data_IF_735529199053
#
_entry.id   IF_735529199053
#
_cell.length_a   1.000
_cell.length_b   1.000
_cell.length_c   1.000
_cell.angle_alpha   90.00
_cell.angle_beta   90.00
_cell.angle_gamma   90.00
#
_symmetry.space_group_name_H-M   'P 1'
#
loop_
_entity.id
_entity.type
_entity.pdbx_description
1 polymer ?
#
# COMPACT_ATOMS: atom_id res chain seq x y z
N UNK A 1 -10.30 -18.93 1.95
CA UNK A 1 -11.79 -17.52 2.24
C UNK A 1 -10.61 -16.60 1.81
N UNK A 2 -11.82 -15.63 1.37
CA UNK A 2 -10.87 -14.15 0.75
C UNK A 2 -10.99 -13.22 2.48
N UNK A 3 -9.52 -12.43 2.75
CA UNK A 3 -10.04 -11.38 3.77
C UNK A 3 -9.92 -10.09 2.99
N UNK A 4 -10.45 -9.18 4.39
CA UNK A 4 -10.64 -8.04 3.90
C UNK A 4 -9.80 -7.00 4.57
N UNK A 5 -8.75 -5.67 4.19
CA UNK A 5 -8.15 -4.61 5.08
C UNK A 5 -9.42 -3.67 5.08
N UNK A 6 -9.38 -2.64 5.47
CA UNK A 6 -10.27 -1.52 5.56
C UNK A 6 -8.97 -0.53 5.39
N UNK A 7 -8.89 0.49 4.46
CA UNK A 7 -8.09 1.63 4.85
C UNK A 7 -8.75 2.94 4.17
N UNK A 8 -8.22 4.08 4.97
CA UNK A 8 -8.82 5.43 4.55
C UNK A 8 -8.37 6.16 3.66
N UNK A 9 -8.68 6.82 2.51
CA UNK A 9 -7.71 7.92 1.81
C UNK A 9 -8.23 9.59 2.54
N UNK A 10 -7.21 10.19 2.84
CA UNK A 10 -7.46 11.05 3.44
C UNK A 10 -7.70 12.61 2.58
N UNK A 11 -8.98 12.65 2.93
CA UNK A 11 -9.59 14.34 2.63
C UNK A 11 -8.46 15.14 2.31
N UNK A 12 -7.47 15.76 3.16
CA UNK A 12 -6.42 16.45 3.21
C UNK A 12 -5.64 16.52 1.63
N UNK A 13 -5.76 14.94 1.40
CA UNK A 13 -4.75 14.48 0.30
C UNK A 13 -5.71 14.96 -1.05
N UNK A 14 -6.97 14.35 -1.14
CA UNK A 14 -7.86 13.98 -2.21
C UNK A 14 -9.42 14.31 -1.77
N UNK A 15 -9.66 15.29 -1.94
CA UNK A 15 -10.90 15.63 -1.55
C UNK A 15 -11.96 15.35 -2.16
N UNK A 16 -11.79 14.49 -3.02
CA UNK A 16 -12.80 13.55 -3.05
C UNK A 16 -12.59 12.36 -3.84
N UNK A 17 -13.36 10.96 -3.73
CA UNK A 17 -12.64 9.38 -3.85
C UNK A 17 -12.84 9.39 -5.97
N UNK A 18 -13.40 10.56 -6.60
CA UNK A 18 -13.40 10.69 -7.65
C UNK A 18 -11.74 11.16 -7.87
N UNK A 19 -11.17 11.93 -7.03
CA UNK A 19 -9.54 12.59 -7.02
C UNK A 19 -8.73 11.42 -6.73
N UNK A 20 -8.85 10.33 -6.18
CA UNK A 20 -8.16 9.87 -5.79
C UNK A 20 -8.31 8.41 -6.90
N UNK A 21 -9.68 7.94 -7.63
CA UNK A 21 -9.38 7.22 -8.08
C UNK A 21 -9.13 7.49 -9.53
N UNK A 22 -9.36 8.74 -10.18
CA UNK A 22 -8.53 9.03 -10.92
C UNK A 22 -7.14 8.78 -11.58
N UNK A 23 -6.48 9.33 -10.29
CA UNK A 23 -4.85 9.21 -10.05
C UNK A 23 -4.41 7.82 -9.70
N UNK A 24 -5.12 6.64 -9.40
CA UNK A 24 -5.19 5.27 -9.04
C UNK A 24 -5.51 4.49 -10.23
N UNK A 25 -6.23 5.30 -11.52
CA UNK A 25 -6.72 4.60 -12.35
C UNK A 25 -5.30 4.93 -13.10
N UNK A 26 -4.44 6.02 -13.68
CA UNK A 26 -3.20 6.13 -14.02
C UNK A 26 -2.07 5.34 -13.68
N UNK A 27 -1.92 6.09 -12.40
CA UNK A 27 -0.81 5.48 -11.73
C UNK A 27 -0.81 3.82 -10.84
N UNK A 28 -1.66 3.25 -10.38
CA UNK A 28 -1.96 2.09 -9.33
C UNK A 28 -2.13 2.94 -8.14
N UNK A 29 -2.12 1.79 -6.99
CA UNK A 29 -2.54 2.17 -5.75
C UNK A 29 -1.05 1.89 -5.23
N UNK A 30 -0.54 2.85 -4.83
CA UNK A 30 0.58 2.99 -3.52
C UNK A 30 0.28 3.81 -2.18
N UNK A 31 0.04 2.97 -1.08
CA UNK A 31 0.01 3.40 0.60
C UNK A 31 0.88 2.62 1.28
N UNK A 32 1.24 4.06 2.03
CA UNK A 32 1.81 3.67 3.28
C UNK A 32 1.20 2.78 4.33
N UNK A 33 1.70 1.46 4.61
CA UNK A 33 1.06 0.75 5.96
C UNK A 33 1.80 1.02 7.32
N UNK A 34 1.23 0.71 8.37
CA UNK A 34 1.43 0.85 9.25
C UNK A 34 2.13 -0.21 9.91
N UNK A 35 1.17 -1.73 9.44
CA UNK A 35 1.91 -2.56 10.05
C UNK A 35 1.26 -3.61 9.18
N UNK A 36 1.34 -4.53 8.53
CA UNK A 36 0.79 -5.78 7.54
C UNK A 36 0.11 -6.98 8.43
N UNK A 37 -1.14 -6.85 8.52
CA UNK A 37 -2.10 -8.20 9.69
C UNK A 37 -1.67 -9.62 9.49
N UNK A 38 -2.09 -10.48 10.67
CA UNK A 38 -1.27 -11.43 10.81
C UNK A 38 -2.26 -12.44 9.57
N UNK A 39 -1.82 -13.38 8.88
CA UNK A 39 -2.07 -14.29 7.37
C UNK A 39 -2.92 -12.96 6.34
N UNK A 40 -2.40 -12.13 6.26
CA UNK A 40 -2.50 -11.26 5.31
C UNK A 40 -1.90 -11.75 4.13
N UNK A 41 -2.42 -11.94 2.82
CA UNK A 41 -2.00 -12.68 1.38
C UNK A 41 -2.04 -11.93 0.72
N UNK A 42 -0.68 -11.21 -0.24
CA UNK A 42 -0.22 -10.16 -1.21
C UNK A 42 -1.37 -11.33 -2.43
N UNK A 43 -2.15 -10.48 -3.35
CA UNK A 43 -2.63 -11.41 -4.75
C UNK A 43 -3.97 -11.84 -4.51
N UNK A 44 -4.32 -12.57 -3.14
CA UNK A 44 -5.32 -12.81 -2.54
C UNK A 44 -6.60 -12.12 -1.65
N UNK A 45 -5.86 -11.84 -0.71
CA UNK A 45 -6.73 -10.59 -0.10
C UNK A 45 -7.08 -9.35 -0.35
N UNK A 46 -8.40 -8.42 -0.10
CA UNK A 46 -8.85 -7.24 -0.60
C UNK A 46 -8.13 -6.46 0.17
N UNK A 47 -8.07 -4.85 -0.54
CA UNK A 47 -8.25 -3.81 0.59
C UNK A 47 -9.28 -2.62 0.16
N UNK A 48 -9.87 -2.62 1.40
CA UNK A 48 -11.10 -1.94 0.80
C UNK A 48 -10.70 -0.16 1.29
N UNK A 49 -10.58 0.84 0.06
CA UNK A 49 -10.50 2.16 0.15
C UNK A 49 -12.00 2.52 0.26
N UNK A 50 -11.98 3.38 1.64
CA UNK A 50 -12.95 4.24 1.74
C UNK A 50 -12.69 5.47 2.52
N UNK A 51 -13.36 6.90 2.13
CA UNK A 51 -13.24 8.40 2.20
C UNK A 51 -14.63 8.93 2.70
N UNK A 52 -14.16 9.71 3.19
CA UNK A 52 -15.04 10.92 4.35
C UNK A 52 -16.35 11.34 3.42
N UNK A 53 -16.43 11.56 2.41
CA UNK A 53 -17.20 12.29 1.15
C UNK A 53 -17.45 11.52 -0.01
N UNK A 54 -18.06 9.95 0.18
CA UNK A 54 -18.43 9.52 -0.67
C UNK A 54 -19.79 10.03 -1.43
N UNK A 55 -20.27 10.11 -2.81
CA UNK A 55 -21.89 10.59 -3.27
C UNK A 55 -22.33 9.53 -2.90
N UNK A 56 -23.69 9.91 -2.36
CA UNK A 56 -24.75 8.65 -2.66
C UNK A 56 -26.16 9.62 -2.78
N UNK A 57 -26.48 8.95 -4.15
CA UNK A 57 -28.06 9.62 -4.46
C UNK A 57 -28.98 9.05 -3.27
N UNK A 58 -29.94 9.78 -2.88
CA UNK A 58 -30.66 10.22 -2.26
C UNK A 58 -31.96 10.72 -3.24
N UNK A 59 -33.13 10.58 -2.66
CA UNK A 59 -34.59 11.22 -2.96
C UNK A 59 -34.37 12.80 -2.88
N UNK A 60 -33.44 13.26 -2.00
CA UNK A 60 -33.39 14.44 -2.33
C UNK A 60 -32.34 15.03 -2.98
N UNK A 61 -31.32 14.13 -3.56
CA UNK A 61 -30.31 14.46 -4.35
C UNK A 61 -29.19 13.66 -3.85
N UNK A 62 -27.65 14.35 -4.47
CA UNK A 62 -26.38 14.28 -3.78
C UNK A 62 -26.24 13.83 -2.00
N UNK A 63 -25.78 13.31 -1.19
CA UNK A 63 -25.31 13.52 0.06
C UNK A 63 -23.82 12.75 -0.01
N UNK A 64 -23.18 13.59 0.53
CA UNK A 64 -21.99 13.31 1.09
C UNK A 64 -22.08 12.82 2.46
N UNK A 65 -21.27 11.21 2.45
CA UNK A 65 -21.47 10.65 3.44
C UNK A 65 -19.73 9.59 3.18
N UNK A 66 -19.24 8.95 4.78
CA UNK A 66 -18.18 8.18 5.17
C UNK A 66 -18.79 6.79 4.12
N UNK A 67 -18.11 6.25 3.09
CA UNK A 67 -18.49 4.86 2.60
C UNK A 67 -17.27 4.41 2.06
N UNK A 68 -17.08 3.08 1.62
CA UNK A 68 -16.10 2.77 0.61
C UNK A 68 -16.59 2.66 -1.01
N UNK A 69 -15.73 3.04 -1.72
CA UNK A 69 -15.44 3.42 -2.87
C UNK A 69 -14.71 3.26 -3.95
N UNK A 70 -13.82 2.10 -3.80
CA UNK A 70 -13.35 0.94 -4.44
C UNK A 70 -12.70 0.17 -3.53
N UNK A 71 -12.46 -1.31 -4.44
CA UNK A 71 -11.42 -2.18 -4.10
C UNK A 71 -10.36 -2.75 -4.66
N UNK A 72 -9.05 -2.84 -3.99
CA UNK A 72 -7.83 -3.60 -4.70
C UNK A 72 -7.48 -5.13 -4.55
N UNK A 73 -6.55 -5.52 -5.03
CA UNK A 73 -5.95 -6.52 -4.50
C UNK A 73 -4.27 -6.44 -4.45
N UNK A 74 -3.75 -6.05 -3.33
CA UNK A 74 -2.03 -5.72 -3.89
C UNK A 74 -1.29 -6.67 -4.28
N UNK A 75 -0.66 -6.31 -5.22
CA UNK A 75 0.34 -7.33 -5.95
C UNK A 75 1.49 -7.28 -5.31
N UNK A 76 1.92 -6.22 -4.62
CA UNK A 76 3.38 -6.15 -3.75
C UNK A 76 3.16 -5.43 -2.29
N UNK A 77 4.03 -5.88 -1.81
CA UNK A 77 4.12 -4.68 -0.54
C UNK A 77 6.00 -4.82 -0.46
N UNK A 78 6.02 -3.30 -0.15
CA UNK A 78 7.81 -2.86 -0.21
C UNK A 78 7.87 -2.41 1.16
N UNK A 79 9.19 -2.70 1.88
CA UNK A 79 9.48 -2.34 3.18
C UNK A 79 11.28 -1.92 3.05
N UNK A 80 10.86 -0.34 3.64
CA UNK A 80 12.48 0.31 2.70
C UNK A 80 13.25 -0.03 3.96
N UNK A 81 14.15 -0.99 3.79
CA UNK A 81 15.44 -0.98 5.14
C UNK A 81 15.71 0.22 5.49
N UNK A 82 16.38 0.16 6.82
CA UNK A 82 16.69 1.32 7.26
C UNK A 82 18.34 0.73 7.89
N UNK A 83 18.33 -0.96 8.12
CA UNK A 83 20.03 -0.99 8.43
C UNK A 83 20.04 -0.98 10.00
N UNK A 84 18.83 -0.34 10.71
CA UNK A 84 19.10 -0.94 11.94
C UNK A 84 17.94 -2.23 12.37
N UNK A 85 17.98 -2.98 11.49
CA UNK A 85 16.86 -4.08 11.48
C UNK A 85 17.57 -5.50 11.85
N UNK A 86 17.18 -6.26 12.86
CA UNK A 86 17.52 -7.45 12.33
C UNK A 86 17.38 -8.30 11.55
N UNK A 87 18.22 -9.57 11.78
CA UNK A 87 18.07 -10.02 10.37
C UNK A 87 17.09 -11.19 10.29
N UNK A 88 16.41 -11.84 11.96
CA UNK A 88 15.04 -12.77 11.94
C UNK A 88 13.70 -11.45 11.64
N UNK A 89 13.72 -10.50 11.64
CA UNK A 89 12.80 -9.84 11.17
C UNK A 89 12.94 -9.52 9.71
N UNK A 90 13.94 -9.21 9.08
CA UNK A 90 14.30 -9.20 7.24
C UNK A 90 13.67 -10.73 6.84
N UNK A 91 14.25 -11.60 7.40
CA UNK A 91 13.82 -12.88 6.85
C UNK A 91 12.51 -13.20 7.33
N UNK A 92 11.66 -13.18 8.20
CA UNK A 92 10.16 -13.12 8.49
C UNK A 92 9.32 -12.08 7.30
N UNK A 93 9.95 -10.97 7.05
CA UNK A 93 9.14 -10.10 6.28
C UNK A 93 9.13 -10.83 4.59
N UNK A 94 10.84 -11.57 4.10
CA UNK A 94 10.95 -11.64 2.94
C UNK A 94 9.94 -13.33 2.58
N UNK A 95 9.93 -13.93 3.91
CA UNK A 95 9.16 -15.84 3.80
C UNK A 95 8.00 -14.89 3.89
N UNK A 96 7.05 -13.73 3.92
CA UNK A 96 5.63 -13.37 3.52
C UNK A 96 5.89 -13.08 2.38
N UNK A 97 6.63 -12.82 1.73
CA UNK A 97 6.41 -12.15 0.05
C UNK A 97 6.84 -10.31 0.01
N UNK A 98 7.22 -9.98 1.21
CA UNK A 98 7.46 -8.56 1.02
C UNK A 98 8.64 -8.40 0.46
N UNK A 99 8.88 -7.06 -0.49
CA UNK A 99 9.67 -7.22 -0.87
C UNK A 99 11.00 -5.66 -0.18
N UNK A 100 12.04 -6.21 0.15
CA UNK A 100 13.11 -5.50 0.92
C UNK A 100 13.79 -4.19 -0.13
N UNK A 101 13.17 -3.00 0.26
CA UNK A 101 14.10 -2.29 -0.67
C UNK A 101 15.00 -1.04 0.34
N UNK A 102 16.62 -1.58 -0.26
CA UNK A 102 17.22 -0.20 -0.15
C UNK A 102 17.10 0.68 -0.69
N UNK A 103 16.86 2.03 0.39
CA UNK A 103 17.09 3.33 -1.05
C UNK A 103 18.02 4.54 -0.27
N UNK A 104 19.10 4.33 -1.59
CA UNK A 104 20.37 5.15 -1.23
C UNK A 104 20.35 6.78 -1.51
N UNK A 105 20.56 7.72 -0.95
CA UNK A 105 20.41 8.55 -1.48
C UNK A 105 20.86 9.13 -2.67
N UNK A 106 20.38 9.82 -3.86
CA UNK A 106 20.33 10.07 -5.14
C UNK A 106 22.15 10.51 -5.36
N UNK A 107 22.28 11.58 -4.62
CA UNK A 107 24.26 11.93 -4.52
C UNK A 107 24.84 10.55 -3.97
N UNK A 108 24.75 9.82 -3.32
CA UNK A 108 24.79 8.94 -3.26
C UNK A 108 25.19 7.26 -3.96
N UNK A 109 23.82 7.67 -5.11
CA UNK A 109 23.64 6.39 -6.05
C UNK A 109 24.72 6.27 -7.51
N UNK A 110 25.39 4.86 -7.61
CA UNK A 110 26.02 4.60 -8.71
C UNK A 110 24.99 4.08 -9.74
N UNK A 111 25.09 5.02 -10.68
CA UNK A 111 24.21 3.82 -11.76
C UNK A 111 24.35 2.97 -11.98
N UNK A 112 23.69 1.79 -12.58
CA UNK A 112 23.95 0.41 -12.21
C UNK A 112 24.55 -0.18 -11.49
N UNK A 113 24.79 -0.06 -10.19
CA UNK A 113 24.53 -1.17 -8.82
C UNK A 113 23.17 -1.45 -8.19
N UNK A 114 23.72 -2.74 -8.57
CA UNK A 114 22.86 -4.03 -8.54
C UNK A 114 23.50 -3.92 -6.76
N UNK A 115 22.57 -3.50 -5.20
CA UNK A 115 22.80 -3.54 -4.38
C UNK A 115 22.22 -4.99 -3.81
N UNK A 116 22.89 -6.42 -4.10
CA UNK A 116 22.60 -7.14 -3.31
C UNK A 116 21.74 -7.44 -2.33
N UNK A 117 20.16 -7.57 -2.22
CA UNK A 117 19.65 -8.52 -1.25
C UNK A 117 20.29 -9.49 -0.33
N UNK A 118 20.52 -9.06 0.87
CA UNK A 118 21.41 -9.46 1.60
C UNK A 118 22.18 -11.04 1.31
N UNK A 119 23.20 -11.06 0.59
CA UNK A 119 23.67 -12.24 -0.39
C UNK A 119 23.50 -13.47 0.63
N UNK A 120 23.16 -13.65 2.04
CA UNK A 120 22.91 -14.80 2.99
C UNK A 120 21.38 -15.28 2.83
N UNK A 121 20.15 -14.51 2.37
CA UNK A 121 18.92 -14.33 1.69
C UNK A 121 18.91 -15.45 0.24
N UNK A 122 19.84 -16.24 0.14
CA UNK A 122 19.35 -17.01 -1.14
C UNK A 122 19.93 -18.78 -0.52
#
# INVERSE_FOLDING_TARGET
MKRYGLMWVGEKFYKTPAAFSAEAAKMGVSKRLPFIPKGFTIGVDWILLAHRKCPFETVNGIELKPGIFTAFCPSQIDYIVKGDESDDFLNDLFDKGVRLMDVIPEGESEPGKIIPLHPELQ
#
